data_IF_770217188501
#
_entry.id   IF_770217188501
#
_cell.length_a   1.000
_cell.length_b   1.000
_cell.length_c   1.000
_cell.angle_alpha   90.00
_cell.angle_beta   90.00
_cell.angle_gamma   90.00
#
_symmetry.space_group_name_H-M   'P 1'
#
loop_
_entity.id
_entity.type
_entity.pdbx_description
1 polymer ?
#
# COMPACT_ATOMS: atom_id res chain seq x y z
N UNK A 1 -4.93 -45.29 -45.00
CA UNK A 1 -3.86 -44.69 -43.60
C UNK A 1 -4.62 -43.50 -43.53
N UNK A 2 -5.27 -42.95 -42.39
CA UNK A 2 -5.96 -41.46 -42.22
C UNK A 2 -7.04 -41.70 -41.40
N UNK A 3 -7.22 -42.83 -40.26
CA UNK A 3 -8.14 -42.33 -39.30
C UNK A 3 -7.44 -42.90 -37.60
N UNK A 4 -8.17 -41.72 -37.17
CA UNK A 4 -7.54 -41.43 -35.44
C UNK A 4 -6.91 -40.63 -35.14
N UNK A 5 -6.95 -39.12 -35.69
CA UNK A 5 -6.03 -38.26 -35.16
C UNK A 5 -7.41 -36.97 -34.35
N UNK A 6 -8.79 -37.03 -34.46
CA UNK A 6 -9.73 -36.26 -34.38
C UNK A 6 -10.71 -36.70 -32.89
N UNK A 7 -9.95 -37.45 -31.75
CA UNK A 7 -10.77 -37.21 -30.62
C UNK A 7 -9.70 -36.71 -29.59
N UNK A 8 -8.65 -36.68 -29.95
CA UNK A 8 -7.62 -36.37 -28.64
C UNK A 8 -7.26 -34.57 -28.39
N UNK A 9 -8.02 -34.13 -30.02
CA UNK A 9 -7.62 -32.39 -29.68
C UNK A 9 -9.25 -31.97 -28.60
N UNK A 10 -10.53 -32.68 -28.55
CA UNK A 10 -11.67 -32.19 -27.35
C UNK A 10 -11.44 -32.37 -26.04
N UNK A 11 -10.74 -33.10 -25.77
CA UNK A 11 -10.62 -33.24 -24.66
C UNK A 11 -9.16 -32.47 -23.78
N UNK A 12 -8.72 -32.26 -24.11
CA UNK A 12 -7.55 -30.77 -23.82
C UNK A 12 -8.03 -29.62 -23.75
N UNK A 13 -9.30 -29.36 -24.63
CA UNK A 13 -9.97 -28.02 -24.28
C UNK A 13 -11.01 -27.74 -23.30
N UNK A 14 -11.26 -28.60 -22.55
CA UNK A 14 -12.17 -29.23 -21.11
C UNK A 14 -11.47 -28.86 -19.70
N UNK A 15 -10.21 -29.70 -19.73
CA UNK A 15 -9.71 -29.60 -19.14
C UNK A 15 -8.80 -27.66 -18.44
N UNK A 16 -9.18 -26.81 -19.32
CA UNK A 16 -8.35 -25.20 -18.82
C UNK A 16 -9.97 -24.73 -17.95
N UNK A 17 -11.40 -24.96 -18.05
CA UNK A 17 -12.26 -24.95 -17.71
C UNK A 17 -12.36 -24.71 -16.12
N UNK A 18 -11.66 -26.13 -15.41
CA UNK A 18 -11.65 -26.16 -14.32
C UNK A 18 -10.56 -25.22 -13.26
N UNK A 19 -10.02 -24.44 -13.89
CA UNK A 19 -9.42 -22.97 -12.26
C UNK A 19 -10.60 -22.54 -12.23
N UNK A 20 -11.13 -23.16 -10.82
CA UNK A 20 -12.29 -22.61 -9.78
C UNK A 20 -11.22 -21.88 -9.61
N UNK A 21 -11.37 -20.24 -9.43
CA UNK A 21 -11.45 -19.31 -9.16
C UNK A 21 -11.86 -19.25 -7.94
N UNK A 22 -11.65 -20.06 -6.66
CA UNK A 22 -12.27 -20.39 -5.53
C UNK A 22 -12.80 -19.32 -4.79
N UNK A 23 -13.85 -19.19 -4.13
CA UNK A 23 -14.34 -17.45 -3.64
C UNK A 23 -13.39 -17.92 -2.14
N UNK A 24 -12.70 -18.62 -1.88
CA UNK A 24 -12.06 -18.88 -0.86
C UNK A 24 -11.03 -17.32 -0.25
N UNK A 25 -10.73 -16.55 -1.30
CA UNK A 25 -10.12 -15.27 -1.59
C UNK A 25 -11.12 -14.51 -0.98
N UNK A 26 -11.98 -14.33 -1.27
CA UNK A 26 -13.34 -13.13 -0.42
C UNK A 26 -13.71 -14.01 1.03
N UNK A 27 -13.84 -14.82 1.20
CA UNK A 27 -14.38 -15.35 2.72
C UNK A 27 -13.67 -15.51 3.62
N UNK A 28 -12.07 -15.11 3.21
CA UNK A 28 -11.47 -14.57 4.47
C UNK A 28 -12.16 -14.08 5.32
N UNK A 29 -12.97 -14.37 6.63
CA UNK A 29 -13.23 -13.09 7.32
C UNK A 29 -11.87 -12.44 8.15
N UNK A 30 -11.51 -11.18 7.47
CA UNK A 30 -10.80 -10.77 7.62
C UNK A 30 -10.31 -10.49 9.41
N UNK A 31 -9.22 -11.15 9.33
CA UNK A 31 -8.27 -11.04 10.64
C UNK A 31 -8.65 -10.06 11.54
N UNK A 32 -9.32 -11.04 12.92
CA UNK A 32 -9.82 -9.59 14.46
C UNK A 32 -8.31 -9.04 14.92
N UNK A 33 -7.37 -9.54 14.36
CA UNK A 33 -5.73 -9.43 14.57
C UNK A 33 -5.46 -7.85 14.81
N UNK A 34 -6.27 -6.79 13.70
CA UNK A 34 -5.98 -5.96 13.95
C UNK A 34 -6.79 -4.79 14.70
N UNK A 35 -7.95 -5.21 15.15
CA UNK A 35 -8.57 -4.62 16.06
C UNK A 35 -7.83 -3.96 17.48
N UNK A 36 -7.51 -5.22 17.87
CA UNK A 36 -6.54 -4.87 19.19
C UNK A 36 -4.41 -3.63 19.16
N UNK A 37 -4.68 -4.02 18.18
CA UNK A 37 -3.38 -3.26 16.79
C UNK A 37 -3.91 -2.06 17.06
N UNK A 38 -5.19 -1.62 16.27
CA UNK A 38 -5.76 -0.65 16.18
C UNK A 38 -5.75 -0.18 18.25
N UNK A 39 -6.31 -0.71 18.77
CA UNK A 39 -6.93 0.00 19.99
C UNK A 39 -5.45 0.20 20.60
N UNK A 40 -4.63 -0.77 20.31
CA UNK A 40 -2.89 0.04 21.50
C UNK A 40 -2.55 1.34 20.87
N UNK A 41 -3.15 1.16 19.23
CA UNK A 41 -2.48 2.71 18.48
C UNK A 41 -3.46 3.93 19.08
N UNK A 42 -4.54 3.57 18.95
CA UNK A 42 -5.17 4.48 19.28
C UNK A 42 -5.24 5.62 20.63
N UNK A 43 -5.21 4.14 22.19
CA UNK A 43 -4.64 4.47 23.31
C UNK A 43 -3.58 5.46 23.28
N UNK A 44 -2.18 4.61 22.42
CA UNK A 44 -0.92 5.20 22.58
C UNK A 44 -0.57 7.17 21.85
N UNK A 45 -1.79 7.08 20.92
CA UNK A 45 -2.36 8.40 20.03
C UNK A 45 -2.76 9.19 21.00
N UNK A 46 -4.01 8.90 21.58
CA UNK A 46 -4.79 9.51 22.99
C UNK A 46 -3.93 10.12 23.81
N UNK A 47 -2.81 8.83 24.49
CA UNK A 47 -1.86 9.35 25.78
C UNK A 47 -0.85 10.56 25.22
N UNK A 48 -0.41 10.86 23.84
CA UNK A 48 0.27 11.64 23.39
C UNK A 48 -0.22 13.21 22.94
N UNK A 49 -1.74 12.62 22.24
CA UNK A 49 -2.05 14.18 21.82
C UNK A 49 -2.78 14.75 23.18
N UNK A 50 -3.06 14.11 24.42
CA UNK A 50 -2.83 14.95 25.80
C UNK A 50 -2.24 15.68 26.21
N UNK A 51 -0.97 15.18 26.01
CA UNK A 51 0.37 16.09 26.41
C UNK A 51 0.95 17.13 25.22
N UNK A 52 -0.01 17.36 23.97
CA UNK A 52 0.35 18.57 23.10
C UNK A 52 -0.48 20.17 23.79
N UNK A 53 0.37 20.29 23.17
CA UNK A 53 -0.05 21.91 23.09
C UNK A 53 -1.14 22.10 22.59
N UNK A 54 -1.64 23.69 22.49
CA UNK A 54 -2.18 23.78 20.91
C UNK A 54 -2.39 23.91 19.72
N UNK A 55 -0.80 24.21 20.13
CA UNK A 55 -0.26 24.42 18.16
C UNK A 55 0.34 23.44 18.37
N UNK A 56 1.11 22.53 19.19
CA UNK A 56 1.15 21.45 18.74
C UNK A 56 0.18 20.28 18.14
N UNK A 57 -0.90 20.85 17.92
CA UNK A 57 -2.36 19.70 17.56
C UNK A 57 -2.59 20.36 16.32
N UNK A 58 -2.70 21.69 15.82
CA UNK A 58 -2.36 22.67 14.68
C UNK A 58 -1.79 22.12 13.46
N UNK A 59 -0.19 22.22 14.17
CA UNK A 59 0.53 21.95 13.13
C UNK A 59 -0.04 20.54 12.69
N UNK A 60 -0.69 19.47 13.10
CA UNK A 60 -0.57 18.88 12.33
C UNK A 60 -1.96 18.59 11.29
N UNK A 61 -2.64 19.36 11.29
CA UNK A 61 -3.59 19.39 10.39
C UNK A 61 -3.45 20.50 9.15
N UNK A 62 -2.29 21.36 9.12
CA UNK A 62 -1.81 21.93 7.69
C UNK A 62 -0.01 21.73 7.51
N UNK A 63 0.39 21.82 6.37
CA UNK A 63 1.53 21.70 6.11
C UNK A 63 1.83 23.33 6.57
N UNK A 64 3.11 23.59 6.52
CA UNK A 64 3.38 24.97 6.56
C UNK A 64 4.79 25.19 5.23
N UNK A 65 4.52 24.25 4.16
CA UNK A 65 6.04 24.25 3.24
C UNK A 65 5.00 24.35 2.00
N UNK A 66 5.09 25.37 1.57
CA UNK A 66 4.86 25.70 -0.06
C UNK A 66 5.23 23.97 -1.04
N UNK A 67 4.64 23.61 -1.90
CA UNK A 67 4.37 22.15 -2.48
C UNK A 67 6.12 22.30 -3.31
N UNK A 68 6.70 23.64 -3.77
CA UNK A 68 7.99 23.29 -4.04
C UNK A 68 9.04 22.93 -3.34
N UNK A 69 8.59 23.08 -1.61
CA UNK A 69 9.71 23.53 -0.72
C UNK A 69 9.28 22.26 0.11
N UNK A 70 8.51 20.93 0.11
CA UNK A 70 8.52 20.02 0.91
C UNK A 70 9.49 19.41 0.56
N UNK A 71 10.57 19.28 2.93
CA UNK A 71 11.35 18.25 2.39
C UNK A 71 10.74 16.83 2.11
N UNK A 72 12.45 15.85 1.40
CA UNK A 72 12.16 14.63 0.71
C UNK A 72 11.34 14.85 -0.59
N UNK A 73 10.96 16.29 -1.12
CA UNK A 73 10.42 16.19 -2.41
C UNK A 73 9.07 15.77 -3.07
N UNK A 74 8.34 15.25 -1.49
CA UNK A 74 7.15 14.80 -1.79
C UNK A 74 5.36 15.65 -1.85
N UNK A 75 4.47 15.46 -1.70
CA UNK A 75 3.12 15.64 -1.59
C UNK A 75 3.12 16.00 -0.40
N UNK A 76 3.73 16.33 0.88
CA UNK A 76 3.03 17.03 1.79
C UNK A 76 4.34 16.63 3.03
N UNK A 77 4.60 17.34 3.82
CA UNK A 77 5.43 17.40 5.09
C UNK A 77 4.66 17.71 6.23
N UNK A 78 4.96 17.07 7.83
CA UNK A 78 4.55 17.82 8.64
C UNK A 78 5.09 17.28 9.95
N UNK A 79 5.29 18.43 10.88
CA UNK A 79 6.36 18.53 11.91
C UNK A 79 6.01 17.93 13.01
N UNK A 80 7.03 16.86 13.25
CA UNK A 80 6.84 16.23 14.62
C UNK A 80 6.40 16.74 15.91
N UNK A 81 6.62 16.66 17.18
CA UNK A 81 6.80 16.88 18.51
C UNK A 81 8.14 16.64 19.01
N UNK A 82 9.54 16.83 18.95
CA UNK A 82 10.27 16.07 19.54
C UNK A 82 10.30 16.07 21.15
N UNK A 83 10.18 16.73 21.87
CA UNK A 83 9.97 16.70 23.07
C UNK A 83 9.06 15.41 23.32
N UNK A 84 7.98 15.07 22.75
CA UNK A 84 6.79 13.73 22.94
C UNK A 84 7.53 12.67 22.35
N UNK A 85 8.72 12.83 21.50
CA UNK A 85 9.25 11.52 20.82
C UNK A 85 8.73 11.38 19.51
N UNK A 86 7.54 12.37 18.75
CA UNK A 86 6.73 12.06 17.48
C UNK A 86 7.68 12.28 16.52
N UNK A 87 8.29 11.87 15.53
CA UNK A 87 9.30 12.04 14.67
C UNK A 87 7.73 12.88 13.55
N UNK A 88 8.68 13.58 12.35
CA UNK A 88 8.05 14.27 11.23
C UNK A 88 7.25 13.49 10.48
N UNK A 89 6.59 13.10 9.62
CA UNK A 89 6.02 12.59 9.06
C UNK A 89 6.08 12.98 7.63
N UNK A 90 6.67 12.83 6.50
CA UNK A 90 6.98 12.70 5.06
C UNK A 90 5.60 12.26 4.52
N UNK A 91 5.23 12.71 3.17
CA UNK A 91 3.83 11.95 2.06
C UNK A 91 4.33 12.05 0.82
N UNK A 92 4.75 11.26 0.72
CA UNK A 92 4.37 10.89 -1.44
C UNK A 92 3.56 10.54 -2.12
N UNK A 93 3.38 10.81 -2.99
CA UNK A 93 2.74 10.02 -3.83
C UNK A 93 3.78 9.25 -4.56
N UNK A 94 3.57 8.16 -5.26
CA UNK A 94 2.18 7.66 -6.10
C UNK A 94 2.11 6.40 -5.12
N UNK A 95 0.86 5.58 -6.18
CA UNK A 95 0.16 4.07 -5.91
C UNK A 95 1.23 3.27 -6.96
N UNK A 96 2.34 3.58 -7.88
CA UNK A 96 2.87 2.91 -8.41
C UNK A 96 4.57 3.55 -8.35
N UNK A 97 5.09 4.01 -7.20
CA UNK A 97 6.19 4.09 -6.49
C UNK A 97 6.08 5.02 -6.48
N UNK A 98 7.25 5.87 -5.37
CA UNK A 98 7.71 7.16 -5.06
C UNK A 98 7.45 8.34 -6.46
N UNK A 99 6.68 9.24 -6.11
CA UNK A 99 7.02 10.67 -6.88
C UNK A 99 7.62 11.73 -6.39
N UNK A 100 8.70 10.89 -5.66
CA UNK A 100 9.25 12.42 -5.05
C UNK A 100 10.08 12.97 -6.16
N UNK A 101 10.36 14.22 -6.08
CA UNK A 101 11.18 15.04 -6.45
C UNK A 101 12.63 15.03 -6.71
N UNK A 102 13.28 14.01 -5.53
CA UNK A 102 14.51 14.11 -4.98
C UNK A 102 14.89 12.77 -5.09
N UNK A 103 14.11 11.75 -4.82
CA UNK A 103 14.53 10.89 -4.56
C UNK A 103 14.43 9.45 -5.72
N UNK A 104 14.78 8.89 -5.86
CA UNK A 104 14.82 7.55 -6.88
C UNK A 104 13.64 6.40 -6.50
N UNK A 105 12.98 5.97 -7.38
CA UNK A 105 12.20 4.82 -7.23
C UNK A 105 12.07 4.37 -8.14
N UNK A 106 11.57 2.76 -7.92
CA UNK A 106 11.07 1.89 -9.41
C UNK A 106 9.57 2.53 -9.60
N UNK A 107 9.42 2.89 -11.06
CA UNK A 107 8.11 3.10 -11.32
C UNK A 107 7.14 1.96 -11.80
N UNK A 108 6.51 1.31 -11.21
CA UNK A 108 5.76 -0.03 -10.98
C UNK A 108 4.44 -0.41 -12.25
N UNK A 109 4.13 -1.52 -12.54
CA UNK A 109 2.76 -1.11 -13.64
C UNK A 109 1.85 -0.24 -13.04
N UNK A 110 0.99 0.32 -13.89
CA UNK A 110 -0.16 0.84 -13.71
C UNK A 110 -0.86 0.03 -13.07
N UNK A 111 -2.31 0.52 -12.07
CA UNK A 111 -2.69 -0.04 -11.12
C UNK A 111 -3.71 -0.63 -11.66
N UNK A 112 -4.36 -0.55 -12.63
CA UNK A 112 -5.35 -1.12 -13.59
C UNK A 112 -4.54 -2.97 -14.13
N UNK A 113 -3.09 -2.58 -14.36
CA UNK A 113 -2.72 -3.74 -14.70
C UNK A 113 -2.49 -4.65 -13.67
N UNK A 114 -2.22 -4.34 -12.24
CA UNK A 114 -2.24 -5.20 -10.93
C UNK A 114 -3.39 -5.80 -10.88
N UNK A 115 -4.63 -4.52 -11.66
CA UNK A 115 -6.26 -5.81 -11.33
C UNK A 115 -6.27 -6.46 -12.41
N UNK A 116 -5.97 -6.50 -13.38
CA UNK A 116 -6.13 -6.95 -14.38
C UNK A 116 -5.42 -8.42 -14.22
N UNK A 117 -4.07 -8.62 -13.38
CA UNK A 117 -3.98 -9.79 -13.02
C UNK A 117 -5.05 -11.27 -12.74
N UNK A 118 -5.92 -10.50 -11.82
CA UNK A 118 -6.88 -11.34 -11.04
C UNK A 118 -5.96 -11.99 -10.27
N UNK A 119 -4.40 -11.72 -9.67
CA UNK A 119 -3.92 -11.99 -8.55
C UNK A 119 -3.83 -11.50 -7.53
N UNK A 120 -4.39 -11.79 -6.23
CA UNK A 120 -4.07 -11.60 -4.81
C UNK A 120 -2.85 -11.36 -4.32
N UNK A 121 -1.88 -12.44 -4.24
CA UNK A 121 -0.49 -12.45 -3.86
C UNK A 121 -0.30 -11.55 -4.92
N UNK A 122 0.26 -11.21 -6.16
CA UNK A 122 0.44 -10.56 -7.04
C UNK A 122 0.31 -8.74 -6.15
N UNK A 123 -0.92 -8.82 -5.67
CA UNK A 123 -1.59 -7.58 -5.14
C UNK A 123 -1.06 -7.29 -3.97
N UNK A 124 -0.62 -8.01 -3.45
CA UNK A 124 0.25 -7.81 -1.64
C UNK A 124 1.29 -7.78 -2.03
N UNK A 125 2.29 -8.98 -2.86
CA UNK A 125 3.91 -8.29 -3.41
C UNK A 125 3.83 -6.85 -4.04
N UNK A 126 3.08 -6.40 -4.47
CA UNK A 126 3.26 -5.10 -5.43
C UNK A 126 2.85 -4.29 -4.05
N UNK A 127 2.27 -4.10 -3.30
CA UNK A 127 1.66 -3.16 -2.31
C UNK A 127 3.25 -2.60 -1.83
N UNK A 128 3.71 -4.78 -1.03
CA UNK A 128 4.83 -4.69 -0.35
C UNK A 128 6.16 -4.16 -0.68
N UNK A 129 6.30 -3.98 -2.16
CA UNK A 129 8.04 -3.31 -3.02
C UNK A 129 7.37 -1.85 -3.09
N UNK A 130 6.11 -1.22 -2.98
CA UNK A 130 6.09 -0.04 -2.96
C UNK A 130 6.20 0.46 -1.51
N UNK A 131 5.71 -0.12 -0.62
CA UNK A 131 6.25 0.12 0.71
C UNK A 131 7.49 0.38 1.22
N UNK A 132 8.36 -0.84 0.82
CA UNK A 132 9.96 -1.08 1.05
C UNK A 132 10.57 0.28 0.72
N UNK A 133 10.64 0.71 -0.84
CA UNK A 133 10.71 1.31 -1.43
C UNK A 133 10.85 3.40 -0.65
N UNK A 134 9.53 2.98 -0.01
CA UNK A 134 9.32 4.27 0.76
C UNK A 134 9.40 4.37 1.75
N UNK A 135 9.70 3.17 2.39
CA UNK A 135 10.48 3.46 3.82
C UNK A 135 11.79 3.63 4.09
N UNK A 136 12.62 3.37 2.63
CA UNK A 136 14.11 3.97 2.95
C UNK A 136 14.37 5.12 2.65
N UNK A 137 13.08 5.66 1.54
CA UNK A 137 13.62 7.04 1.68
C UNK A 137 12.41 8.19 3.27
N UNK A 138 11.83 7.25 4.14
CA UNK A 138 11.78 8.25 5.19
C UNK A 138 10.66 7.43 5.77
#
# INVERSE_FOLDING_TARGET
MRDKILPAAVLSVILCINAYAGDTDFNSQGDAADAFASSAAQQRADLLVRKMTLDEKLQFIHSQYEWIKVPGGGAGYIQGVPRLGIPDLDMVDSATGSGSSWQTSSTFPATIAVAASWDRRLSYDYGKQVAIQLRAQG
#
